data_IF_819595907048
#
_entry.id   IF_819595907048
#
_cell.length_a   1.000
_cell.length_b   1.000
_cell.length_c   1.000
_cell.angle_alpha   90.00
_cell.angle_beta   90.00
_cell.angle_gamma   90.00
#
_symmetry.space_group_name_H-M   'P 1'
#
loop_
_entity.id
_entity.type
_entity.pdbx_description
1 polymer ?
#
# COMPACT_ATOMS: atom_id res chain seq x y z
N UNK A 1 22.60 -3.98 -10.60
CA UNK A 1 23.62 -3.25 -9.78
C UNK A 1 24.55 -2.75 -10.30
N UNK A 2 25.17 -1.41 -9.89
CA UNK A 2 26.26 -0.77 -10.13
C UNK A 2 27.32 -0.65 -8.95
N UNK A 3 28.39 -0.94 -9.41
CA UNK A 3 29.70 -0.78 -8.80
C UNK A 3 30.44 0.99 -9.36
N UNK A 4 29.86 1.60 -7.66
CA UNK A 4 30.60 2.94 -7.50
C UNK A 4 31.69 2.73 -6.84
N UNK A 5 33.12 3.78 -7.53
CA UNK A 5 34.51 4.17 -6.36
C UNK A 5 34.31 4.61 -5.80
N UNK A 6 34.66 4.53 -4.34
CA UNK A 6 34.64 6.24 -4.06
C UNK A 6 36.00 5.73 -3.00
N UNK A 7 37.01 6.43 -2.79
CA UNK A 7 38.49 6.77 -2.13
C UNK A 7 39.00 5.41 -2.58
N UNK A 8 38.86 4.93 -3.82
CA UNK A 8 39.35 3.64 -4.76
C UNK A 8 38.89 2.55 -3.62
N UNK A 9 37.75 2.40 -3.29
CA UNK A 9 37.11 1.38 -2.57
C UNK A 9 35.57 1.12 -4.09
N UNK A 10 35.29 -0.14 -3.81
CA UNK A 10 34.09 -0.12 -4.71
C UNK A 10 32.68 -0.46 -3.74
N UNK A 11 31.92 0.14 -3.98
CA UNK A 11 30.40 -0.11 -3.15
C UNK A 11 29.21 -0.33 -4.23
N UNK A 12 28.70 -1.42 -4.13
CA UNK A 12 27.59 -2.18 -4.82
C UNK A 12 26.37 -0.66 -4.52
N UNK A 13 25.51 -0.43 -5.34
CA UNK A 13 24.52 0.56 -5.37
C UNK A 13 23.41 -0.28 -6.50
N UNK A 14 21.94 -0.38 -5.43
CA UNK A 14 21.06 -0.70 -6.54
C UNK A 14 20.53 0.13 -7.50
N UNK A 15 20.04 -0.99 -8.76
CA UNK A 15 19.43 0.29 -9.64
C UNK A 15 18.06 0.25 -9.94
N UNK A 16 17.49 -0.77 -9.02
CA UNK A 16 16.17 -0.67 -8.84
C UNK A 16 15.21 -1.29 -8.15
N UNK A 17 14.19 -1.15 -7.94
CA UNK A 17 13.30 -1.74 -6.36
C UNK A 17 13.73 -2.92 -5.93
N UNK A 18 13.76 -3.79 -7.09
CA UNK A 18 13.75 -5.08 -6.92
C UNK A 18 15.47 -5.56 -6.56
N UNK A 19 16.41 -4.89 -6.87
CA UNK A 19 17.34 -5.48 -6.20
C UNK A 19 17.57 -5.18 -4.90
N UNK A 20 16.92 -4.39 -4.20
CA UNK A 20 16.99 -4.02 -2.57
C UNK A 20 16.45 -5.30 -1.38
N UNK A 21 17.12 -5.68 -0.65
CA UNK A 21 16.64 -6.62 0.25
C UNK A 21 15.57 -5.79 1.10
N UNK A 22 14.92 -6.22 1.73
CA UNK A 22 13.94 -5.98 2.62
C UNK A 22 13.86 -4.59 3.67
N UNK A 23 15.65 -5.29 4.15
CA UNK A 23 16.08 -4.34 4.79
C UNK A 23 16.32 -2.70 4.87
N UNK A 24 17.31 -2.69 3.65
CA UNK A 24 17.51 -1.70 2.25
C UNK A 24 16.31 -0.86 2.08
N UNK A 25 15.53 -1.62 1.78
CA UNK A 25 14.16 -0.89 1.41
C UNK A 25 13.19 -0.09 2.49
N UNK A 26 13.35 -0.74 3.60
CA UNK A 26 12.63 -0.02 4.80
C UNK A 26 13.36 1.17 5.40
N UNK A 27 14.45 0.97 5.59
CA UNK A 27 15.48 2.00 5.62
C UNK A 27 15.63 3.19 4.68
N UNK A 28 15.17 2.68 3.17
CA UNK A 28 15.30 3.96 2.38
C UNK A 28 13.38 4.83 2.52
N UNK A 29 12.65 3.88 2.09
CA UNK A 29 11.35 4.21 2.45
C UNK A 29 11.06 5.65 3.37
N UNK A 30 11.20 5.70 4.60
CA UNK A 30 11.16 7.09 5.20
C UNK A 30 11.40 8.68 4.02
N UNK A 31 12.59 8.67 3.62
CA UNK A 31 13.26 9.54 2.21
C UNK A 31 12.94 9.35 0.65
N UNK A 32 11.42 9.18 0.93
CA UNK A 32 11.28 9.29 -0.19
C UNK A 32 10.12 10.07 -0.83
N UNK A 33 9.79 11.26 0.24
CA UNK A 33 8.98 12.15 0.37
C UNK A 33 10.05 13.79 -0.45
N UNK A 34 11.44 13.32 -0.54
CA UNK A 34 12.39 14.47 -0.38
C UNK A 34 13.38 13.83 -0.80
N UNK A 35 13.39 14.42 -2.85
CA UNK A 35 14.57 14.38 -3.26
C UNK A 35 15.49 15.40 -3.05
N UNK A 36 16.22 15.57 -1.65
CA UNK A 36 17.15 16.74 -1.71
C UNK A 36 18.48 15.63 -1.50
N UNK A 37 19.85 16.33 -1.14
CA UNK A 37 20.88 16.13 -1.15
C UNK A 37 21.03 14.95 -0.19
N UNK A 38 20.60 15.53 1.26
CA UNK A 38 20.70 14.89 2.70
C UNK A 38 19.84 13.65 2.79
N UNK A 39 18.45 13.54 1.63
CA UNK A 39 17.90 12.41 1.29
C UNK A 39 18.10 11.26 0.51
N UNK A 40 19.13 11.78 -0.77
CA UNK A 40 19.83 11.17 -1.14
C UNK A 40 21.38 10.64 -0.28
N UNK A 41 21.67 11.03 0.46
CA UNK A 41 23.02 10.50 1.11
C UNK A 41 22.54 9.20 2.21
N UNK A 42 21.38 9.72 3.10
CA UNK A 42 20.29 8.83 3.77
C UNK A 42 20.15 7.41 3.48
N UNK A 43 19.66 7.57 1.95
CA UNK A 43 19.53 6.31 1.16
C UNK A 43 21.00 5.89 0.87
N UNK A 44 21.73 6.05 0.38
CA UNK A 44 22.99 5.64 -0.19
C UNK A 44 23.47 5.08 1.52
N UNK A 45 23.59 5.57 2.70
CA UNK A 45 24.11 5.32 3.49
C UNK A 45 22.92 3.94 3.95
N UNK A 46 21.98 4.32 3.90
CA UNK A 46 21.07 2.31 4.06
C UNK A 46 21.46 1.72 3.47
N UNK A 47 22.07 1.92 1.90
CA UNK A 47 22.31 0.57 0.98
C UNK A 47 23.39 0.52 1.01
N UNK A 48 24.71 1.31 1.18
CA UNK A 48 26.03 0.75 1.87
C UNK A 48 26.33 1.19 2.93
N UNK A 49 26.37 0.23 3.69
CA UNK A 49 26.60 0.17 5.30
C UNK A 49 28.26 0.58 5.48
N UNK A 50 28.93 -0.27 4.22
CA UNK A 50 30.19 0.10 4.22
C UNK A 50 30.65 1.83 4.02
N UNK A 51 29.75 2.58 3.93
CA UNK A 51 30.18 4.12 3.67
C UNK A 51 30.04 4.97 4.60
N UNK A 52 30.89 5.25 5.15
CA UNK A 52 31.36 5.79 6.48
C UNK A 52 31.22 7.47 6.36
N UNK A 53 30.84 8.08 7.55
CA UNK A 53 30.51 9.35 7.49
C UNK A 53 31.76 10.41 7.00
N UNK A 54 33.22 9.49 7.84
CA UNK A 54 34.42 10.17 7.37
C UNK A 54 34.87 10.52 5.64
N UNK A 55 34.21 9.19 5.30
CA UNK A 55 34.25 8.77 3.83
C UNK A 55 33.68 10.09 2.99
N UNK A 56 32.61 10.05 3.52
CA UNK A 56 31.28 11.07 2.57
C UNK A 56 31.65 12.36 2.93
N UNK A 57 32.51 12.93 4.08
CA UNK A 57 32.87 14.12 4.37
C UNK A 57 33.93 14.62 3.21
N UNK A 58 34.95 13.72 3.23
CA UNK A 58 36.03 13.73 2.30
C UNK A 58 36.09 13.79 0.28
N UNK A 59 34.23 13.73 0.35
CA UNK A 59 34.12 13.63 -0.98
C UNK A 59 33.69 15.31 -2.01
N UNK A 60 34.60 15.56 -2.92
CA UNK A 60 34.35 16.79 -3.78
C UNK A 60 33.24 16.58 -4.12
N UNK A 61 32.65 18.01 -4.20
CA UNK A 61 31.18 18.68 -4.42
C UNK A 61 30.60 17.58 -5.60
N UNK A 62 31.84 17.18 -6.59
CA UNK A 62 31.21 16.76 -8.52
C UNK A 62 31.14 14.85 -7.82
N UNK A 63 32.15 14.68 -6.70
CA UNK A 63 32.22 12.84 -6.40
C UNK A 63 30.70 12.90 -5.47
N UNK A 64 30.60 13.89 -4.89
CA UNK A 64 29.36 14.08 -3.92
C UNK A 64 27.87 14.09 -4.70
N UNK A 65 28.03 14.73 -5.85
CA UNK A 65 27.01 14.80 -7.36
C UNK A 65 26.76 13.51 -7.93
N UNK A 66 28.06 13.32 -8.04
CA UNK A 66 27.72 12.36 -9.14
C UNK A 66 27.64 10.69 -8.12
N UNK A 67 27.75 10.66 -7.05
CA UNK A 67 27.30 9.68 -6.16
C UNK A 67 25.36 9.78 -5.75
N UNK A 68 25.37 10.96 -5.11
CA UNK A 68 23.39 11.29 -5.59
C UNK A 68 23.01 11.29 -6.55
N UNK A 69 23.66 11.20 -7.65
CA UNK A 69 22.65 10.75 -9.15
C UNK A 69 22.70 9.52 -9.88
N UNK A 70 23.50 8.72 -8.76
CA UNK A 70 23.21 7.08 -9.05
C UNK A 70 21.88 5.69 -7.83
N UNK A 71 21.79 7.16 -7.40
CA UNK A 71 20.17 6.50 -6.88
C UNK A 71 18.91 7.79 -7.23
N UNK A 72 18.75 8.34 -7.61
CA UNK A 72 18.31 9.72 -8.62
C UNK A 72 16.80 8.75 -9.28
N UNK A 73 16.96 7.52 -9.35
CA UNK A 73 16.02 6.45 -10.24
C UNK A 73 15.09 6.19 -9.19
N UNK A 74 15.10 6.13 -7.60
CA UNK A 74 13.89 5.93 -6.67
C UNK A 74 12.94 6.93 -6.55
N UNK A 75 13.04 8.02 -6.97
CA UNK A 75 12.05 9.17 -7.22
C UNK A 75 11.12 9.20 -8.34
N UNK A 76 11.98 8.68 -9.79
CA UNK A 76 11.39 8.84 -11.11
C UNK A 76 10.57 7.23 -11.32
N UNK A 77 11.00 6.24 -10.83
CA UNK A 77 10.63 5.10 -10.56
C UNK A 77 9.28 4.55 -9.78
N UNK A 78 8.24 4.24 -10.55
CA UNK A 78 6.93 3.47 -9.16
C UNK A 78 7.53 2.87 -8.52
N UNK A 79 7.34 2.68 -7.14
CA UNK A 79 7.64 1.75 -6.42
C UNK A 79 7.23 0.41 -6.44
N UNK A 80 8.32 -0.88 -6.39
CA UNK A 80 7.86 -1.72 -6.50
C UNK A 80 8.05 -2.53 -5.81
N UNK A 81 6.91 -2.68 -4.79
CA UNK A 81 6.57 -3.97 -3.20
C UNK A 81 6.37 -5.33 -3.49
N UNK A 82 6.77 -5.53 -4.85
CA UNK A 82 6.26 -7.19 -5.06
C UNK A 82 7.28 -8.33 -3.86
N UNK A 83 8.11 -7.76 -4.05
CA UNK A 83 9.46 -8.46 -3.24
C UNK A 83 9.67 -8.27 -1.95
N UNK A 84 8.55 -7.61 -1.59
CA UNK A 84 8.00 -7.44 0.21
C UNK A 84 6.61 -7.77 0.59
N UNK A 85 6.99 -8.99 0.93
CA UNK A 85 5.84 -10.20 1.21
C UNK A 85 5.59 -10.06 3.13
N UNK A 86 6.84 -9.44 4.25
CA UNK A 86 6.56 -9.81 5.54
C UNK A 86 7.06 -9.10 6.30
N UNK A 87 7.55 -8.51 7.38
CA UNK A 87 8.16 -7.84 8.01
C UNK A 87 8.06 -8.19 9.69
N UNK A 88 8.60 -8.12 10.36
CA UNK A 88 8.95 -8.74 11.86
C UNK A 88 8.83 -7.41 12.62
N UNK A 89 7.89 -7.61 13.65
CA UNK A 89 7.76 -6.63 14.82
C UNK A 89 7.62 -6.72 16.00
N UNK A 90 8.13 -6.52 17.32
CA UNK A 90 8.34 -7.41 18.88
C UNK A 90 7.82 -9.05 18.74
N UNK A 91 8.46 -9.22 17.88
CA UNK A 91 8.78 -10.91 18.05
C UNK A 91 7.73 -11.11 16.98
N UNK A 92 6.66 -10.61 16.09
CA UNK A 92 5.65 -11.25 15.33
C UNK A 92 5.74 -11.11 13.96
N UNK A 93 5.74 -11.78 13.11
CA UNK A 93 6.07 -11.65 11.62
C UNK A 93 4.40 -11.01 11.38
N UNK A 94 4.46 -10.18 10.64
CA UNK A 94 2.89 -9.38 9.96
C UNK A 94 3.32 -9.67 8.48
N UNK A 95 2.74 -10.29 7.95
CA UNK A 95 2.20 -10.78 6.37
C UNK A 95 1.49 -9.49 5.59
N UNK A 96 1.58 -8.97 4.59
CA UNK A 96 1.35 -7.93 3.65
C UNK A 96 0.29 -9.00 2.91
N UNK A 97 -1.05 -8.06 2.20
CA UNK A 97 -1.59 -9.13 1.24
C UNK A 97 -0.43 -9.08 -0.25
N UNK A 98 -0.96 -9.97 -1.44
CA UNK A 98 -0.71 -10.00 -2.34
C UNK A 98 -0.68 -8.68 -2.94
N UNK A 99 0.21 -8.95 -3.90
CA UNK A 99 -0.11 -7.59 -5.27
C UNK A 99 -0.94 -7.22 -5.59
N UNK A 100 -1.56 -5.93 -5.87
CA UNK A 100 -2.94 -5.73 -6.13
C UNK A 100 -3.92 -6.15 -5.09
N UNK A 101 -3.61 -7.06 -3.72
CA UNK A 101 -4.82 -7.07 -3.03
C UNK A 101 -5.55 -8.50 -3.47
N UNK A 102 -4.72 -9.10 -4.27
CA UNK A 102 -5.20 -10.31 -5.05
C UNK A 102 -5.96 -11.34 -4.24
N UNK A 103 -5.32 -11.43 -2.88
CA UNK A 103 -5.39 -12.16 -1.68
C UNK A 103 -7.13 -11.72 -0.82
N UNK A 104 -7.00 -10.00 -0.73
CA UNK A 104 -7.35 -9.37 0.33
C UNK A 104 -9.29 -9.51 0.14
N UNK A 105 -9.79 -9.09 1.18
CA UNK A 105 -11.83 -9.63 1.37
C UNK A 105 -11.53 -8.06 0.92
N UNK A 106 -12.94 -7.79 0.72
CA UNK A 106 -13.76 -6.55 0.26
C UNK A 106 -13.66 -5.68 1.47
N UNK A 107 -13.83 -5.78 2.71
CA UNK A 107 -14.24 -4.79 3.94
C UNK A 107 -12.08 -4.63 4.18
N UNK A 108 -10.70 -5.60 3.87
CA UNK A 108 -10.22 -4.98 4.05
C UNK A 108 -9.61 -3.94 3.08
N UNK A 109 -10.54 -3.36 1.74
CA UNK A 109 -9.88 -2.28 1.00
C UNK A 109 -10.79 -1.37 1.39
N UNK A 110 -11.97 -1.38 1.47
CA UNK A 110 -12.53 -0.61 2.49
C UNK A 110 -12.42 0.29 3.63
N UNK A 111 -11.55 0.01 4.30
CA UNK A 111 -10.98 0.51 5.72
C UNK A 111 -10.38 0.73 5.00
N UNK A 112 -9.06 0.26 4.67
CA UNK A 112 -7.61 1.21 4.28
C UNK A 112 -7.91 1.87 3.39
N UNK A 113 -9.12 2.07 2.36
CA UNK A 113 -9.46 3.74 1.99
C UNK A 113 -9.89 4.70 3.04
N UNK A 114 -10.98 4.14 3.96
CA UNK A 114 -11.35 5.43 4.90
C UNK A 114 -9.69 5.77 5.24
N UNK A 115 -9.02 4.58 6.20
CA UNK A 115 -7.99 5.19 6.76
C UNK A 115 -7.04 5.71 6.09
N UNK A 116 -6.43 5.48 4.70
CA UNK A 116 -5.91 6.09 3.93
C UNK A 116 -6.37 7.81 3.83
N UNK A 117 -7.89 7.98 3.38
CA UNK A 117 -8.28 9.03 3.49
C UNK A 117 -7.95 10.11 4.60
N UNK A 118 -8.53 9.96 5.70
CA UNK A 118 -8.04 10.32 6.78
C UNK A 118 -6.60 10.50 7.05
N UNK A 119 -5.92 9.86 7.11
CA UNK A 119 -4.12 9.93 6.48
C UNK A 119 -3.86 11.20 5.75
N UNK A 120 -4.62 11.02 4.58
CA UNK A 120 -3.82 12.16 3.32
C UNK A 120 -5.05 13.54 3.44
N UNK A 121 -5.70 13.39 4.30
CA UNK A 121 -6.61 14.61 4.51
C UNK A 121 -5.85 15.91 4.99
N UNK A 122 -5.89 17.54 3.93
CA UNK A 122 -4.92 18.24 4.15
C UNK A 122 -5.46 19.26 5.23
N UNK A 123 -6.81 18.85 5.28
CA UNK A 123 -7.10 20.12 6.32
C UNK A 123 -7.33 19.33 7.69
N UNK A 124 -7.37 18.58 7.74
CA UNK A 124 -7.68 17.69 9.21
C UNK A 124 -6.65 15.99 9.14
N UNK A 125 -5.61 16.12 9.14
CA UNK A 125 -4.85 15.07 8.43
C UNK A 125 -4.59 14.06 10.43
N UNK A 126 -4.66 12.94 10.15
CA UNK A 126 -4.85 11.89 11.36
C UNK A 126 -3.65 11.05 11.22
N UNK A 127 -2.45 11.55 11.78
CA UNK A 127 -1.37 10.40 11.84
C UNK A 127 -1.78 9.31 12.04
N UNK A 128 -2.69 9.03 13.16
CA UNK A 128 -2.93 7.50 13.25
C UNK A 128 -3.48 6.17 12.42
N UNK A 129 -4.15 7.21 11.77
CA UNK A 129 -5.27 6.30 10.23
C UNK A 129 -3.81 5.58 9.53
N UNK A 130 -2.40 6.20 9.70
CA UNK A 130 -1.95 5.21 8.97
C UNK A 130 -1.40 3.68 9.84
N UNK A 131 -1.35 3.61 10.81
CA UNK A 131 -0.88 2.87 11.96
C UNK A 131 -2.03 1.82 11.37
N UNK A 132 -3.65 2.11 11.21
CA UNK A 132 -4.57 1.89 11.30
C UNK A 132 -5.14 0.82 10.07
N UNK A 133 -4.12 1.97 8.87
CA UNK A 133 -4.10 1.41 7.48
C UNK A 133 -3.18 -0.04 7.59
N UNK A 134 -2.00 0.41 8.16
CA UNK A 134 -1.21 -0.94 7.96
C UNK A 134 -1.35 -1.86 9.34
N UNK A 135 -2.15 -2.03 9.83
CA UNK A 135 -3.04 -2.97 10.87
C UNK A 135 -4.22 -3.94 10.20
N UNK A 136 -5.02 -3.11 8.70
CA UNK A 136 -5.82 -3.59 8.28
C UNK A 136 -5.74 -4.20 7.12
N UNK A 137 -4.27 -3.93 6.52
CA UNK A 137 -3.84 -4.78 5.47
C UNK A 137 -2.89 -5.75 6.25
N UNK A 138 -1.71 -5.51 7.20
CA UNK A 138 -0.60 -6.46 7.31
C UNK A 138 -1.48 -7.31 8.76
N UNK A 139 -1.57 -8.30 8.96
CA UNK A 139 -1.93 -9.31 9.92
C UNK A 139 -0.89 -10.12 10.29
N UNK A 140 -1.14 -10.56 11.42
CA UNK A 140 0.28 -11.56 11.70
C UNK A 140 -0.52 -13.27 10.84
N UNK A 141 0.39 -14.02 10.65
CA UNK A 141 0.25 -15.72 10.57
C UNK A 141 -0.78 -16.46 11.42
N UNK A 142 -1.90 -16.60 11.39
CA UNK A 142 -2.70 -17.29 11.97
C UNK A 142 -2.05 -18.22 12.40
N UNK A 143 -2.41 -18.14 14.26
CA UNK A 143 -1.82 -19.32 15.09
C UNK A 143 -2.58 -20.67 14.71
N UNK A 144 -3.84 -21.09 14.15
CA UNK A 144 -4.33 -22.44 13.51
C UNK A 144 -4.00 -22.50 11.87
N UNK A 145 -3.02 -21.72 11.44
CA UNK A 145 -2.57 -21.65 9.94
C UNK A 145 -2.26 -22.99 9.58
N UNK A 146 -1.43 -24.22 10.52
CA UNK A 146 -1.26 -25.41 9.51
C UNK A 146 -2.72 -25.98 9.71
N UNK A 147 -3.79 -25.94 10.66
CA UNK A 147 -4.63 -26.69 10.66
C UNK A 147 -5.90 -26.40 9.60
N UNK A 148 -6.08 -25.05 9.34
CA UNK A 148 -6.64 -24.60 8.17
C UNK A 148 -6.43 -24.71 7.00
N UNK A 149 -4.98 -24.84 6.86
CA UNK A 149 -4.42 -25.25 5.31
C UNK A 149 -4.40 -26.64 5.00
N UNK A 150 -5.23 -27.38 5.94
CA UNK A 150 -5.65 -28.76 5.46
C UNK A 150 -7.18 -28.53 4.94
N UNK A 151 -8.14 -27.62 5.50
CA UNK A 151 -9.48 -27.89 5.49
C UNK A 151 -9.55 -27.60 4.12
N UNK A 152 -10.59 -28.55 3.25
CA UNK A 152 -10.94 -28.74 1.99
C UNK A 152 -11.48 -26.66 1.61
N UNK A 153 -12.19 -26.37 3.11
CA UNK A 153 -12.85 -25.09 2.75
C UNK A 153 -11.95 -23.85 2.98
N UNK A 154 -10.39 -24.15 3.11
CA UNK A 154 -9.76 -22.94 2.86
C UNK A 154 -9.71 -22.11 1.73
N UNK A 155 -10.08 -20.99 2.51
CA UNK A 155 -10.13 -19.72 1.31
C UNK A 155 -8.72 -19.32 0.83
N UNK A 156 -7.60 -19.65 1.21
CA UNK A 156 -6.39 -19.38 0.46
C UNK A 156 -5.68 -18.14 1.78
N UNK A 157 -6.72 -17.85 2.31
CA UNK A 157 -5.88 -16.80 3.33
C UNK A 157 -5.06 -17.62 4.42
N UNK A 158 -3.74 -16.78 4.68
CA UNK A 158 -2.58 -17.22 6.13
C UNK A 158 -2.82 -16.03 6.82
N UNK A 159 -3.30 -14.93 6.35
CA UNK A 159 -3.22 -13.84 7.51
C UNK A 159 -4.40 -14.46 8.31
N UNK A 160 -4.22 -13.78 9.95
CA UNK A 160 -5.85 -13.84 10.90
C UNK A 160 -6.83 -12.77 10.05
N UNK A 161 -8.16 -13.77 9.70
CA UNK A 161 -9.45 -13.12 9.28
C UNK A 161 -9.72 -11.88 9.80
N UNK A 162 -9.90 -11.01 8.91
CA UNK A 162 -10.22 -9.37 9.37
C UNK A 162 -11.18 -9.16 10.39
N UNK A 163 -10.85 -8.15 11.32
CA UNK A 163 -11.84 -7.73 12.35
C UNK A 163 -11.49 -6.37 13.07
N UNK A 164 -12.25 -5.20 12.72
CA UNK A 164 -11.70 -4.00 13.07
C UNK A 164 -11.23 -3.82 14.55
N UNK A 165 -12.47 -4.59 15.60
CA UNK A 165 -11.57 -4.18 16.74
C UNK A 165 -10.08 -4.99 17.17
N UNK A 166 -9.84 -6.24 16.52
CA UNK A 166 -8.25 -6.88 16.56
C UNK A 166 -7.01 -5.61 15.77
N UNK A 167 -7.94 -5.49 14.57
CA UNK A 167 -7.14 -4.27 14.09
C UNK A 167 -6.92 -2.90 14.56
N UNK A 168 -7.75 -2.38 15.12
CA UNK A 168 -7.38 -1.12 16.43
C UNK A 168 -6.33 -1.80 17.01
N UNK A 169 -6.67 -2.74 17.69
CA UNK A 169 -5.77 -3.53 18.82
C UNK A 169 -4.02 -3.42 18.27
N UNK A 170 -4.23 -4.20 16.98
CA UNK A 170 -2.67 -4.23 16.54
C UNK A 170 -2.26 -2.48 15.77
N UNK A 171 -2.95 -1.69 16.15
CA UNK A 171 -2.66 -0.31 15.46
C UNK A 171 -2.23 0.07 16.36
N UNK A 172 -2.31 -0.09 17.66
CA UNK A 172 -1.57 0.36 18.93
C UNK A 172 -0.84 -0.46 19.11
N UNK A 173 -0.46 -1.58 18.80
CA UNK A 173 0.66 -2.77 19.11
C UNK A 173 2.13 -1.94 17.86
N UNK A 174 1.58 -1.27 16.59
CA UNK A 174 2.14 -0.75 15.18
C UNK A 174 2.55 0.54 15.53
N UNK A 175 2.54 1.22 16.48
CA UNK A 175 2.46 2.89 16.90
C UNK A 175 4.25 3.35 16.85
N UNK A 176 5.40 2.33 17.66
CA UNK A 176 6.17 1.98 17.28
C UNK A 176 6.99 1.19 16.13
N UNK A 177 6.30 0.98 15.20
CA UNK A 177 6.92 0.28 14.35
C UNK A 177 7.88 1.37 13.30
N UNK A 178 8.99 0.84 12.60
CA UNK A 178 9.63 1.67 12.36
C UNK A 178 8.83 2.43 10.89
N UNK A 179 9.36 3.68 10.83
CA UNK A 179 8.25 4.91 9.92
C UNK A 179 8.46 3.92 8.40
N UNK A 180 9.68 3.91 7.57
CA UNK A 180 10.06 2.71 6.63
C UNK A 180 8.80 1.48 6.25
N UNK A 181 8.67 0.52 7.58
CA UNK A 181 7.66 -0.31 7.31
C UNK A 181 6.08 0.32 6.73
N UNK A 182 5.61 1.73 7.72
CA UNK A 182 4.12 1.85 7.26
C UNK A 182 4.38 2.70 6.03
N UNK A 183 5.49 3.53 5.33
CA UNK A 183 5.71 3.79 4.29
C UNK A 183 5.21 2.88 3.52
N UNK A 184 6.01 1.75 3.42
CA UNK A 184 6.24 0.85 2.06
C UNK A 184 4.83 0.23 2.26
N UNK A 185 3.85 -0.06 3.51
CA UNK A 185 2.71 -0.78 3.10
C UNK A 185 1.79 0.63 2.85
N UNK A 186 1.74 1.83 3.22
CA UNK A 186 1.01 2.76 2.37
C UNK A 186 1.29 2.67 0.66
N UNK A 187 2.68 2.64 0.11
CA UNK A 187 2.80 2.48 -1.48
C UNK A 187 2.01 1.35 -1.62
N UNK A 188 2.21 0.28 -1.23
CA UNK A 188 1.59 -1.42 -1.50
C UNK A 188 0.32 -0.91 -2.14
N UNK A 189 -0.08 -0.30 -0.80
CA UNK A 189 -2.12 0.41 -0.80
C UNK A 189 -2.11 1.07 -2.21
N UNK A 190 -1.37 2.17 -2.37
CA UNK A 190 -1.25 3.29 -3.25
C UNK A 190 -1.47 2.20 -4.65
N UNK A 191 -0.15 1.76 -5.20
CA UNK A 191 -0.02 0.77 -6.20
C UNK A 191 -1.39 -0.31 -6.25
N UNK A 192 -2.04 -0.90 -5.62
CA UNK A 192 -3.14 -1.74 -5.72
C UNK A 192 -3.98 -0.86 -5.90
N UNK A 193 -4.74 0.34 -5.17
CA UNK A 193 -5.63 1.12 -5.82
C UNK A 193 -5.72 1.60 -7.09
N UNK A 194 -4.17 2.28 -7.76
CA UNK A 194 -3.88 2.24 -8.93
C UNK A 194 -4.85 1.14 -10.15
N UNK A 195 -4.18 -0.40 -9.22
CA UNK A 195 -4.57 -1.22 -10.41
C UNK A 195 -6.12 -0.86 -9.97
N UNK A 196 -6.70 -1.34 -9.25
CA UNK A 196 -8.23 -1.37 -9.02
C UNK A 196 -8.79 -0.39 -9.94
N UNK A 197 -8.47 0.53 -9.91
CA UNK A 197 -9.19 1.60 -10.22
C UNK A 197 -8.94 1.67 -11.47
N UNK A 198 -8.07 1.04 -12.29
CA UNK A 198 -7.89 0.69 -14.12
C UNK A 198 -8.61 -0.64 -14.23
N UNK A 199 -8.40 -1.48 -13.71
CA UNK A 199 -8.87 -2.68 -13.84
C UNK A 199 -10.63 -3.07 -14.14
N UNK A 200 -10.83 -2.55 -12.89
CA UNK A 200 -12.73 -1.97 -12.92
C UNK A 200 -12.92 -0.77 -13.10
N UNK A 201 -12.42 0.05 -14.56
CA UNK A 201 -12.50 1.66 -14.54
C UNK A 201 -14.18 1.49 -15.18
N UNK A 202 -15.05 0.63 -15.20
CA UNK A 202 -16.64 0.97 -15.60
C UNK A 202 -17.21 1.35 -14.13
N UNK A 203 -16.78 0.70 -12.95
CA UNK A 203 -17.45 1.07 -11.66
C UNK A 203 -16.98 2.66 -11.34
N UNK A 204 -15.64 2.86 -11.46
CA UNK A 204 -15.26 4.24 -11.28
C UNK A 204 -15.50 5.43 -12.33
N UNK A 205 -16.08 4.82 -13.46
CA UNK A 205 -16.13 6.12 -14.37
C UNK A 205 -17.47 7.07 -13.82
N UNK A 206 -16.81 8.01 -13.89
CA UNK A 206 -17.48 9.20 -12.96
C UNK A 206 -18.67 9.61 -14.70
N UNK A 207 -20.25 9.23 -13.88
CA UNK A 207 -20.79 9.61 -14.43
C UNK A 207 -21.02 11.34 -14.66
N UNK A 208 -20.87 11.54 -16.43
CA UNK A 208 -20.37 13.28 -16.87
C UNK A 208 -21.71 13.49 -15.70
N UNK A 209 -21.37 14.81 -14.95
CA UNK A 209 -22.70 15.40 -14.30
C UNK A 209 -22.72 16.57 -15.70
N UNK A 210 -24.11 16.99 -15.81
CA UNK A 210 -24.51 18.10 -16.45
C UNK A 210 -23.48 19.39 -15.81
N UNK A 211 -22.75 19.54 -17.14
CA UNK A 211 -21.50 20.52 -16.39
C UNK A 211 -22.27 22.07 -16.58
N UNK A 212 -23.19 22.29 -15.43
CA UNK A 212 -23.78 23.79 -15.50
C UNK A 212 -22.78 24.39 -14.47
N UNK A 213 -23.38 26.14 -14.72
CA UNK A 213 -21.91 26.68 -13.31
C UNK A 213 -22.31 26.94 -12.59
N UNK A 214 -23.53 25.54 -11.89
CA UNK A 214 -23.97 26.03 -10.09
C UNK A 214 -23.97 24.71 -9.73
N UNK A 215 -23.08 23.73 -10.72
CA UNK A 215 -22.24 22.43 -9.61
C UNK A 215 -22.14 22.76 -8.35
N UNK A 216 -22.06 22.31 -7.08
CA UNK A 216 -21.21 22.46 -6.16
C UNK A 216 -20.07 21.63 -6.44
N UNK A 217 -18.60 21.55 -5.69
CA UNK A 217 -17.61 21.10 -6.14
C UNK A 217 -17.80 20.09 -4.85
N UNK A 218 -17.64 18.86 -5.49
CA UNK A 218 -18.19 17.50 -4.66
C UNK A 218 -16.99 17.37 -3.62
N UNK A 219 -17.38 17.23 -2.40
CA UNK A 219 -17.17 16.72 -1.44
C UNK A 219 -15.88 15.84 -1.62
N UNK A 220 -14.79 16.12 -1.60
CA UNK A 220 -13.44 15.18 -1.24
C UNK A 220 -14.35 13.88 -0.93
N UNK A 221 -14.18 12.84 -1.45
CA UNK A 221 -14.39 11.29 -0.61
C UNK A 221 -13.78 10.99 0.63
N UNK A 222 -14.47 11.20 1.76
CA UNK A 222 -13.85 10.41 2.91
C UNK A 222 -13.50 8.94 2.55
N UNK A 223 -13.38 8.24 1.99
CA UNK A 223 -13.05 6.94 1.66
C UNK A 223 -14.12 6.07 1.93
N UNK A 224 -15.74 6.20 2.39
CA UNK A 224 -16.16 5.42 2.58
C UNK A 224 -17.39 5.28 1.80
N UNK A 225 -16.79 5.22 0.26
CA UNK A 225 -17.94 5.04 -0.91
C UNK A 225 -17.62 3.72 -0.97
N UNK A 226 -16.66 3.16 -0.77
CA UNK A 226 -16.72 1.57 -0.70
C UNK A 226 -17.66 0.67 0.13
N UNK A 227 -17.85 1.17 1.63
CA UNK A 227 -18.28 0.58 2.38
C UNK A 227 -19.97 0.85 2.33
N UNK A 228 -20.00 1.81 1.47
CA UNK A 228 -21.95 1.92 1.00
C UNK A 228 -21.87 1.35 -0.01
N UNK A 229 -21.21 0.95 -1.05
CA UNK A 229 -21.21 0.48 -2.01
C UNK A 229 -21.03 -1.44 -0.94
N UNK A 230 -20.91 -1.67 -0.46
CA UNK A 230 -21.01 -3.43 0.40
C UNK A 230 -22.14 -2.90 0.64
N UNK A 231 -22.14 -2.12 1.39
CA UNK A 231 -24.25 -2.16 2.07
C UNK A 231 -24.94 -2.55 0.80
N UNK A 232 -24.79 -1.87 -0.05
CA UNK A 232 -25.88 -1.78 -1.61
C UNK A 232 -25.99 -2.83 -1.74
N UNK A 233 -24.43 -4.15 -1.92
CA UNK A 233 -24.69 -4.98 -2.16
C UNK A 233 -25.09 -6.02 -1.50
N UNK A 234 -25.10 -5.83 -0.46
CA UNK A 234 -25.78 -6.56 0.64
C UNK A 234 -27.16 -6.56 0.95
N UNK A 235 -27.79 -5.52 0.05
CA UNK A 235 -29.18 -4.97 0.53
C UNK A 235 -30.23 -5.81 -0.59
N UNK A 236 -29.35 -5.99 -1.63
CA UNK A 236 -29.66 -6.35 -3.08
C UNK A 236 -29.78 -8.27 -3.06
N UNK A 237 -28.58 -8.73 -2.36
CA UNK A 237 -28.76 -10.04 -1.41
C UNK A 237 -28.00 -11.09 -2.19
N UNK A 238 -27.16 -10.51 -3.20
CA UNK A 238 -26.20 -11.08 -3.96
C UNK A 238 -24.88 -12.23 -3.46
N UNK A 239 -24.61 -11.85 -2.29
CA UNK A 239 -23.70 -12.78 -1.66
C UNK A 239 -24.49 -12.83 0.11
N UNK A 240 -25.83 -12.47 0.40
CA UNK A 240 -26.06 -12.81 1.07
C UNK A 240 -26.14 -11.23 2.53
N UNK A 241 -25.92 -11.58 3.46
CA UNK A 241 -25.38 -10.47 4.96
C UNK A 241 -24.36 -9.57 4.24
N UNK A 242 -23.90 -8.72 5.06
CA UNK A 242 -23.24 -7.75 5.19
C UNK A 242 -21.54 -8.39 5.28
N UNK A 243 -22.11 -9.32 6.12
CA UNK A 243 -20.82 -9.92 6.63
C UNK A 243 -20.34 -11.17 5.80
N UNK A 244 -21.05 -11.40 4.80
CA UNK A 244 -20.93 -12.34 3.73
C UNK A 244 -20.50 -11.90 2.87
N UNK A 245 -20.46 -10.56 2.54
CA UNK A 245 -20.39 -9.47 1.29
C UNK A 245 -18.71 -8.87 1.55
N UNK A 246 -18.90 -8.14 3.15
CA UNK A 246 -17.71 -8.09 3.47
C UNK A 246 -16.38 -8.70 3.63
N UNK A 247 -16.64 -9.82 3.69
CA UNK A 247 -15.75 -10.69 3.68
C UNK A 247 -15.61 -12.03 2.38
N UNK A 248 -15.88 -11.43 1.70
CA UNK A 248 -16.09 -12.11 0.00
C UNK A 248 -14.78 -11.34 -0.84
N UNK A 249 -14.25 -12.16 -1.65
CA UNK A 249 -12.93 -12.21 -2.20
C UNK A 249 -13.12 -10.73 -3.01
N UNK A 250 -11.83 -9.42 -2.43
CA UNK A 250 -12.20 -8.18 -3.23
C UNK A 250 -12.50 -8.01 -4.83
N UNK A 251 -12.02 -8.78 -5.30
CA UNK A 251 -12.23 -9.06 -6.97
C UNK A 251 -12.98 -9.71 -7.31
N UNK A 252 -13.68 -10.47 -6.74
CA UNK A 252 -14.84 -10.90 -7.07
C UNK A 252 -16.08 -9.86 -7.01
N UNK A 253 -16.13 -9.51 -6.02
CA UNK A 253 -16.86 -8.08 -5.55
C UNK A 253 -17.09 -7.06 -6.55
N UNK A 254 -16.01 -6.49 -6.96
CA UNK A 254 -15.40 -5.62 -8.09
C UNK A 254 -15.88 -5.62 -9.49
N UNK A 255 -15.35 -7.60 -9.76
CA UNK A 255 -16.04 -7.81 -11.26
C UNK A 255 -17.16 -7.83 -11.19
N UNK A 256 -18.26 -8.24 -10.25
CA UNK A 256 -19.88 -8.66 -10.70
C UNK A 256 -20.39 -6.84 -10.67
N UNK A 257 -19.73 -6.13 -9.67
CA UNK A 257 -20.13 -4.47 -9.29
C UNK A 257 -20.09 -3.92 -10.83
N UNK A 258 -18.44 -4.29 -11.46
CA UNK A 258 -18.46 -3.39 -12.79
C UNK A 258 -19.16 -4.21 -13.95
N UNK A 259 -19.79 -5.74 -13.77
CA UNK A 259 -20.77 -6.61 -14.65
C UNK A 259 -21.76 -5.34 -14.79
N UNK A 260 -22.47 -5.31 -13.40
CA UNK A 260 -23.78 -4.84 -13.45
C UNK A 260 -23.79 -3.21 -13.80
N UNK A 261 -22.74 -2.47 -13.41
CA UNK A 261 -22.40 -1.29 -13.95
C UNK A 261 -22.87 -1.09 -15.47
N UNK A 262 -21.83 -2.36 -16.43
CA UNK A 262 -21.87 -2.44 -17.78
C UNK A 262 -23.49 -2.17 -17.97
N UNK A 263 -23.78 -3.06 -17.64
CA UNK A 263 -25.39 -3.50 -17.84
C UNK A 263 -26.67 -3.01 -17.65
N UNK A 264 -26.26 -1.74 -16.65
CA UNK A 264 -27.28 -0.48 -16.98
C UNK A 264 -26.51 0.38 -17.99
N UNK A 265 -25.43 0.89 -18.33
CA UNK A 265 -25.20 1.53 -18.96
C UNK A 265 -25.53 1.37 -20.61
N UNK A 266 -25.52 -0.15 -21.11
CA UNK A 266 -25.96 -0.25 -22.28
C UNK A 266 -27.76 -0.86 -22.21
N UNK A 267 -28.21 -0.97 -21.16
CA UNK A 267 -29.74 -0.38 -21.10
C UNK A 267 -29.83 1.02 -20.68
N UNK A 268 -29.20 2.12 -20.70
CA UNK A 268 -30.00 3.46 -20.47
C UNK A 268 -29.61 4.00 -22.05
N UNK A 269 -28.77 3.19 -23.13
CA UNK A 269 -28.65 3.49 -24.51
C UNK A 269 -29.73 2.96 -25.50
N UNK A 270 -30.33 1.98 -24.80
CA UNK A 270 -31.48 1.95 -25.94
C UNK A 270 -32.71 2.64 -25.74
#
# INVERSE_FOLDING_TARGET
MQTIRLNGRPHLVPESWAELTPVQFFAAAPHLASDSVAARLAVLRAWCPKLREKDVRRLTPDQLWDMCTTVSWMWTKELDTKGITEFTHRGRTYRLPEPNLLDAVAIEYAMASVFFHQFANPQRPQPLALDQLVATLCRPVRADFKKVSQDPAWDGQTRERYNGKLAEGRAKELLDAPLGVKIVVLHHFLGAQRFIHRAYKDLFKKVEQPTGPAAPPRPRGDGTEMLQLLADVAERGLYGTYDQVAHTALHTVMFNLAKQARHRREAEKE
#
